data_IF_861542064948
#
_entry.id   IF_861542064948
#
_cell.length_a   1.000
_cell.length_b   1.000
_cell.length_c   1.000
_cell.angle_alpha   90.00
_cell.angle_beta   90.00
_cell.angle_gamma   90.00
#
_symmetry.space_group_name_H-M   'P 1'
#
loop_
_entity.id
_entity.type
_entity.pdbx_description
1 polymer ?
#
# COMPACT_ATOMS: atom_id res chain seq x y z
N UNK A 1 -11.81 19.49 0.85
CA UNK A 1 -11.65 19.00 2.06
C UNK A 1 -10.94 19.78 3.50
N UNK A 2 -11.54 19.37 4.34
CA UNK A 2 -10.81 19.82 5.69
C UNK A 2 -10.05 19.25 6.86
N UNK A 3 -9.17 17.74 6.02
CA UNK A 3 -8.13 17.32 6.82
C UNK A 3 -6.85 17.91 6.74
N UNK A 4 -6.47 17.73 7.93
CA UNK A 4 -4.97 18.24 7.82
C UNK A 4 -3.92 17.05 6.89
N UNK A 5 -2.61 17.61 6.83
CA UNK A 5 -1.74 17.06 6.27
C UNK A 5 -1.49 15.70 6.85
N UNK A 6 -1.76 15.87 8.58
CA UNK A 6 -1.19 14.03 8.80
C UNK A 6 -2.05 13.60 8.36
N UNK A 7 -3.39 13.85 8.80
CA UNK A 7 -4.85 13.18 8.31
C UNK A 7 -4.89 12.71 7.13
N UNK A 8 -4.22 13.46 5.90
CA UNK A 8 -3.95 13.32 4.72
C UNK A 8 -3.33 11.88 4.57
N UNK A 9 -2.00 11.86 5.13
CA UNK A 9 -0.66 10.67 5.26
C UNK A 9 -1.46 9.89 5.82
N UNK A 10 -1.89 9.62 6.60
CA UNK A 10 -3.09 8.30 7.46
C UNK A 10 -4.16 7.55 6.98
N UNK A 11 -4.59 8.80 5.83
CA UNK A 11 -5.07 7.75 4.93
C UNK A 11 -5.23 7.32 3.73
N UNK A 12 -3.35 7.59 2.99
CA UNK A 12 -3.40 7.39 2.34
C UNK A 12 -2.16 6.34 2.21
N UNK A 13 -2.13 5.90 3.93
CA UNK A 13 -1.32 4.87 4.11
C UNK A 13 -2.47 3.54 4.21
N UNK A 14 -3.30 3.98 5.00
CA UNK A 14 -4.89 2.94 5.35
C UNK A 14 -5.10 2.58 3.60
N UNK A 15 -5.33 3.69 2.50
CA UNK A 15 -5.67 2.84 1.55
C UNK A 15 -4.25 1.92 0.80
N UNK A 16 -3.13 2.23 0.92
CA UNK A 16 -1.88 1.50 0.49
C UNK A 16 -2.20 -0.05 1.50
N UNK A 17 -2.29 -0.13 2.68
CA UNK A 17 -2.32 -1.38 3.43
C UNK A 17 -3.67 -2.27 2.90
N UNK A 18 -4.67 -1.28 2.54
CA UNK A 18 -6.06 -2.02 1.90
C UNK A 18 -5.72 -2.52 0.52
N UNK A 19 -5.13 -1.55 -0.27
CA UNK A 19 -4.55 -2.98 -1.67
C UNK A 19 -3.78 -3.67 -1.83
N UNK A 20 -2.67 -3.88 -0.26
CA UNK A 20 -1.80 -5.14 -0.36
C UNK A 20 -3.00 -6.12 0.15
N UNK A 21 -3.72 -6.28 0.84
CA UNK A 21 -4.56 -6.81 1.64
C UNK A 21 -5.37 -7.54 0.20
N UNK A 22 -5.80 -6.66 -0.57
CA UNK A 22 -6.86 -7.07 -1.97
C UNK A 22 -5.91 -7.97 -3.03
N UNK A 23 -4.26 -7.57 -3.45
CA UNK A 23 -3.76 -8.04 -4.27
C UNK A 23 -3.49 -9.31 -3.87
N UNK A 24 -2.67 -9.39 -1.92
CA UNK A 24 -2.58 -10.95 -1.52
C UNK A 24 -3.81 -12.00 -2.08
N UNK A 25 -5.39 -11.15 -2.29
CA UNK A 25 -6.43 -12.54 -2.24
C UNK A 25 -6.26 -12.52 -3.63
N UNK A 26 -5.96 -11.91 -4.50
CA UNK A 26 -5.77 -11.81 -6.10
C UNK A 26 -4.92 -12.93 -6.20
N UNK A 27 -3.78 -13.45 -5.72
CA UNK A 27 -2.71 -13.79 -5.71
C UNK A 27 -3.03 -15.48 -5.65
N UNK A 28 -3.74 -15.23 -4.17
CA UNK A 28 -4.55 -16.33 -3.69
C UNK A 28 -5.66 -17.47 -4.78
N UNK A 29 -5.34 -16.92 -6.17
CA UNK A 29 -6.61 -17.68 -7.07
C UNK A 29 -5.92 -17.21 -8.28
N UNK A 30 -5.08 -16.60 -8.41
CA UNK A 30 -4.18 -16.62 -9.72
C UNK A 30 -3.68 -17.52 -10.38
N UNK A 31 -3.83 -17.86 -11.61
CA UNK A 31 -2.32 -18.59 -11.83
C UNK A 31 -1.00 -18.36 -11.94
N UNK A 32 -0.21 -19.05 -12.05
CA UNK A 32 1.10 -19.18 -11.52
C UNK A 32 1.54 -18.68 -12.55
N UNK A 33 2.94 -18.28 -12.63
CA UNK A 33 3.83 -17.97 -14.27
C UNK A 33 4.02 -16.48 -13.44
N UNK A 34 4.76 -15.89 -14.88
CA UNK A 34 4.47 -14.06 -14.92
C UNK A 34 3.73 -13.20 -14.13
N UNK A 35 1.64 -13.80 -14.97
CA UNK A 35 1.36 -12.81 -13.89
C UNK A 35 1.72 -12.69 -12.33
N UNK A 36 1.88 -13.85 -11.32
CA UNK A 36 2.40 -14.12 -10.24
C UNK A 36 3.15 -13.26 -10.16
N UNK A 37 4.06 -13.08 -10.45
CA UNK A 37 5.75 -12.61 -10.58
C UNK A 37 4.81 -10.60 -10.65
N UNK A 38 4.30 -10.19 -11.47
CA UNK A 38 3.65 -9.10 -11.52
C UNK A 38 2.65 -8.07 -10.32
N UNK A 39 1.96 -8.81 -9.88
CA UNK A 39 1.13 -8.64 -8.77
C UNK A 39 2.04 -9.08 -7.65
N UNK A 40 3.26 -9.57 -7.20
CA UNK A 40 4.34 -9.51 -6.44
C UNK A 40 4.99 -8.07 -6.87
N UNK A 41 5.72 -7.45 -7.62
CA UNK A 41 6.06 -6.26 -7.62
C UNK A 41 4.87 -5.15 -6.94
N UNK A 42 4.00 -5.36 -7.66
CA UNK A 42 2.84 -4.25 -7.05
C UNK A 42 2.93 -4.06 -5.46
N UNK A 43 2.89 -5.43 -4.94
CA UNK A 43 2.63 -5.38 -3.45
C UNK A 43 3.94 -5.01 -3.10
N UNK A 44 5.19 -5.38 -3.83
CA UNK A 44 6.53 -4.40 -3.31
C UNK A 44 5.92 -3.34 -2.83
N UNK A 45 5.61 -2.80 -4.12
CA UNK A 45 5.59 -1.04 -3.96
C UNK A 45 4.42 -0.49 -2.88
N UNK A 46 3.39 -1.36 -2.97
CA UNK A 46 2.21 -0.81 -1.42
C UNK A 46 3.27 -0.85 -0.35
N UNK A 47 4.20 -1.79 -0.33
CA UNK A 47 4.35 -1.79 1.05
C UNK A 47 5.83 -0.91 1.22
N UNK A 48 6.03 -0.27 -0.09
CA UNK A 48 7.21 0.78 -0.04
C UNK A 48 6.74 2.08 0.25
N UNK A 49 5.80 2.17 -0.48
CA UNK A 49 4.92 3.29 -0.45
C UNK A 49 4.26 3.39 1.19
N UNK A 50 4.22 2.31 1.45
CA UNK A 50 3.53 2.67 3.09
C UNK A 50 4.80 2.59 4.13
N UNK A 51 5.97 1.92 3.84
CA UNK A 51 7.05 2.71 4.46
C UNK A 51 6.92 4.13 4.67
N UNK A 52 7.07 4.67 3.63
CA UNK A 52 7.19 5.79 3.15
C UNK A 52 6.21 6.98 3.77
N UNK A 53 4.86 6.56 3.85
CA UNK A 53 3.86 7.39 4.41
C UNK A 53 4.01 7.34 5.94
N UNK A 54 4.36 6.07 6.38
CA UNK A 54 4.84 6.37 8.03
C UNK A 54 6.09 7.17 8.28
N UNK A 55 7.01 7.05 7.42
CA UNK A 55 8.42 8.35 7.61
C UNK A 55 7.59 9.42 8.04
N UNK A 56 6.98 9.44 7.12
CA UNK A 56 6.52 11.00 6.96
C UNK A 56 5.81 11.22 7.85
N UNK A 57 4.71 10.55 8.42
CA UNK A 57 3.69 10.98 9.66
C UNK A 57 4.51 10.75 10.82
N UNK A 58 5.35 9.78 11.11
CA UNK A 58 6.19 10.11 12.51
C UNK A 58 6.87 11.75 11.81
N UNK A 59 7.33 12.13 11.39
CA UNK A 59 7.94 13.47 10.98
C UNK A 59 6.81 14.40 11.40
N UNK A 60 5.82 14.65 11.27
CA UNK A 60 4.75 15.29 11.17
C UNK A 60 4.24 15.78 12.47
N UNK A 61 4.21 17.01 12.85
CA UNK A 61 4.30 17.64 14.08
C UNK A 61 2.76 18.32 13.93
#
# INVERSE_FOLDING_TARGET
NNFTYKEGLEKALFGELEAVVKYRRIMGVMPSGNSYILVMSIITDELRHSAMYNYLIHMAK
#
